data_IF_061236975209
#
_entry.id   IF_061236975209
#
_cell.length_a   1.000
_cell.length_b   1.000
_cell.length_c   1.000
_cell.angle_alpha   90.00
_cell.angle_beta   90.00
_cell.angle_gamma   90.00
#
_symmetry.space_group_name_H-M   'P 1'
#
loop_
_entity.id
_entity.type
_entity.pdbx_description
1 polymer ?
#
# COMPACT_ATOMS: atom_id res chain seq x y z
N UNK A 1 -23.09 1.30 -13.00
CA UNK A 1 -23.29 1.97 -11.80
C UNK A 1 -22.53 1.05 -10.91
N UNK A 2 -21.78 0.81 -9.86
CA UNK A 2 -21.69 -0.36 -9.19
C UNK A 2 -22.39 0.20 -7.79
N UNK A 3 -23.17 -0.87 -7.20
CA UNK A 3 -24.47 -0.84 -6.59
C UNK A 3 -23.99 -0.73 -4.96
N UNK A 4 -24.10 -0.39 -4.09
CA UNK A 4 -23.82 -0.60 -2.36
C UNK A 4 -22.82 -1.66 -1.96
N UNK A 5 -23.62 -3.08 -2.81
CA UNK A 5 -23.46 -4.31 -2.24
C UNK A 5 -22.24 -4.50 -3.64
N UNK A 6 -21.43 -3.54 -4.06
CA UNK A 6 -20.11 -3.96 -4.19
C UNK A 6 -20.48 -4.53 -5.95
N UNK A 7 -21.51 -4.96 -6.45
CA UNK A 7 -22.12 -5.63 -7.47
C UNK A 7 -22.26 -4.57 -8.80
N UNK A 8 -22.35 -4.88 -10.31
CA UNK A 8 -22.92 -4.08 -11.26
C UNK A 8 -22.91 -4.94 -12.04
N UNK A 9 -24.16 -5.33 -13.31
CA UNK A 9 -24.42 -5.67 -14.21
C UNK A 9 -24.34 -4.55 -15.61
N UNK A 10 -23.32 -5.49 -16.42
CA UNK A 10 -23.35 -4.78 -17.41
C UNK A 10 -23.69 -5.34 -18.69
N UNK A 11 -24.81 -4.93 -19.18
CA UNK A 11 -25.45 -5.62 -20.30
C UNK A 11 -25.21 -5.61 -21.68
N UNK A 12 -25.45 -6.17 -22.38
CA UNK A 12 -25.13 -5.83 -23.61
C UNK A 12 -23.51 -6.08 -24.10
N UNK A 13 -23.10 -7.21 -23.79
CA UNK A 13 -21.74 -7.34 -24.44
C UNK A 13 -21.87 -7.84 -25.79
N UNK A 14 -21.35 -7.96 -26.51
CA UNK A 14 -20.95 -8.56 -28.54
C UNK A 14 -20.65 -10.40 -27.77
N UNK A 15 -21.30 -11.05 -28.10
CA UNK A 15 -21.40 -12.50 -28.05
C UNK A 15 -19.42 -12.99 -28.83
N UNK A 16 -18.71 -13.82 -28.08
CA UNK A 16 -17.79 -14.50 -29.33
C UNK A 16 -16.73 -13.13 -29.36
N UNK A 17 -16.55 -12.19 -29.46
CA UNK A 17 -15.86 -11.36 -29.41
C UNK A 17 -15.24 -10.62 -28.19
N UNK A 18 -14.20 -10.08 -28.09
CA UNK A 18 -13.47 -9.30 -26.89
C UNK A 18 -14.11 -8.04 -26.34
N UNK A 19 -14.66 -8.10 -25.43
CA UNK A 19 -15.30 -6.86 -24.73
C UNK A 19 -14.32 -6.39 -24.09
N UNK A 20 -14.40 -5.00 -23.75
CA UNK A 20 -13.39 -4.57 -22.65
C UNK A 20 -14.43 -3.98 -21.41
N UNK A 21 -14.10 -4.20 -20.22
CA UNK A 21 -15.31 -3.93 -19.18
C UNK A 21 -13.97 -3.42 -18.30
N UNK A 22 -14.34 -1.77 -18.03
CA UNK A 22 -13.57 -0.60 -17.21
C UNK A 22 -14.44 0.08 -16.48
N UNK A 23 -13.78 -0.04 -14.86
CA UNK A 23 -14.22 0.47 -13.99
C UNK A 23 -13.82 1.85 -13.34
N UNK A 24 -14.96 2.82 -13.14
CA UNK A 24 -13.96 4.16 -13.40
C UNK A 24 -13.72 4.56 -11.72
N UNK A 25 -12.68 4.99 -11.49
CA UNK A 25 -11.91 5.05 -9.91
C UNK A 25 -12.39 6.75 -9.31
N UNK A 26 -13.25 7.56 -10.25
CA UNK A 26 -13.48 8.30 -9.63
C UNK A 26 -14.56 8.36 -8.35
N UNK A 27 -15.50 7.21 -8.11
CA UNK A 27 -16.16 7.30 -7.06
C UNK A 27 -15.48 6.48 -5.91
N UNK A 28 -14.22 5.99 -5.94
CA UNK A 28 -13.54 5.02 -5.07
C UNK A 28 -13.45 6.02 -3.85
N UNK A 29 -13.54 5.57 -2.39
CA UNK A 29 -12.87 6.46 -1.31
C UNK A 29 -11.24 6.50 -1.87
N UNK A 30 -10.55 7.54 -1.30
CA UNK A 30 -9.55 7.76 -2.00
C UNK A 30 -8.24 6.70 -1.26
N UNK A 31 -8.48 6.02 0.04
CA UNK A 31 -7.78 4.68 1.10
C UNK A 31 -7.95 3.51 0.18
N UNK A 32 -8.83 3.54 -1.53
CA UNK A 32 -8.91 2.22 -2.08
C UNK A 32 -8.74 2.62 -3.69
N UNK A 33 -7.59 1.57 -3.79
CA UNK A 33 -6.73 1.53 -5.02
C UNK A 33 -7.42 0.40 -5.91
N UNK A 34 -7.68 0.41 -6.96
CA UNK A 34 -7.74 -0.88 -8.13
C UNK A 34 -6.53 -1.36 -8.44
N UNK A 35 -5.95 -2.69 -8.35
CA UNK A 35 -5.04 -3.09 -9.33
C UNK A 35 -5.02 -3.56 -10.77
N UNK A 36 -6.43 -3.43 -11.07
CA UNK A 36 -6.66 -3.34 -12.60
C UNK A 36 -8.12 -2.59 -12.81
N UNK A 37 -7.82 -1.51 -13.53
CA UNK A 37 -9.27 -0.48 -13.68
C UNK A 37 -9.60 -1.46 -14.70
N UNK A 38 -8.93 -2.11 -16.03
CA UNK A 38 -9.82 -2.93 -17.48
C UNK A 38 -9.75 -4.39 -16.96
N UNK A 39 -10.87 -5.40 -17.53
CA UNK A 39 -10.43 -6.35 -18.11
C UNK A 39 -11.42 -7.09 -19.13
N UNK A 40 -11.21 -7.76 -20.37
CA UNK A 40 -11.39 -8.42 -21.06
C UNK A 40 -12.07 -9.78 -20.57
N UNK A 41 -13.03 -9.66 -21.81
CA UNK A 41 -14.03 -11.03 -21.55
C UNK A 41 -14.97 -11.03 -22.84
N UNK A 42 -14.47 -12.35 -23.05
CA UNK A 42 -15.10 -12.85 -24.71
C UNK A 42 -16.18 -13.68 -23.98
N UNK A 43 -17.51 -13.11 -23.66
CA UNK A 43 -18.30 -14.02 -23.26
C UNK A 43 -19.42 -15.34 -24.69
N UNK A 44 -19.76 -16.37 -24.04
CA UNK A 44 -20.82 -17.00 -25.32
C UNK A 44 -22.05 -16.13 -25.05
N UNK A 45 -22.86 -16.93 -26.20
CA UNK A 45 -23.87 -16.01 -26.12
C UNK A 45 -24.75 -16.61 -24.99
N UNK A 46 -26.10 -15.97 -24.33
CA UNK A 46 -26.84 -15.95 -23.66
C UNK A 46 -25.74 -16.56 -22.18
N UNK A 47 -24.44 -16.18 -21.97
CA UNK A 47 -24.06 -16.94 -21.13
C UNK A 47 -23.51 -15.44 -20.23
N UNK A 48 -23.17 -15.42 -18.70
CA UNK A 48 -23.11 -14.64 -17.52
C UNK A 48 -22.02 -15.00 -17.41
N UNK A 49 -20.82 -13.89 -17.12
CA UNK A 49 -19.53 -13.99 -16.74
C UNK A 49 -19.53 -13.11 -15.64
N UNK A 50 -18.47 -13.24 -14.60
CA UNK A 50 -18.70 -12.78 -13.43
C UNK A 50 -16.96 -12.42 -13.84
N UNK A 51 -16.66 -10.77 -13.67
CA UNK A 51 -15.77 -10.37 -13.60
C UNK A 51 -15.56 -9.75 -11.96
N UNK A 52 -14.14 -10.02 -11.36
CA UNK A 52 -13.33 -9.81 -10.41
C UNK A 52 -12.78 -8.30 -10.46
N UNK A 53 -12.68 -7.67 -9.94
CA UNK A 53 -11.68 -6.07 -9.91
C UNK A 53 -11.28 -6.50 -8.65
N UNK A 54 -9.85 -6.66 -8.25
CA UNK A 54 -9.26 -6.33 -7.19
C UNK A 54 -9.11 -5.22 -6.69
N UNK A 55 -8.96 -4.84 -5.31
CA UNK A 55 -9.01 -3.54 -4.96
C UNK A 55 -7.41 -3.80 -3.33
N UNK A 56 -6.74 -2.53 -3.51
CA UNK A 56 -5.70 -2.32 -2.28
C UNK A 56 -6.50 -1.00 -1.31
N UNK A 57 -6.47 -1.69 -0.13
CA UNK A 57 -7.13 -0.50 1.03
C UNK A 57 -6.11 -0.15 1.75
N UNK A 58 -6.22 1.23 1.76
CA UNK A 58 -4.75 1.64 2.70
C UNK A 58 -4.29 2.71 2.04
N UNK A 59 -4.13 3.80 3.14
CA UNK A 59 -3.29 5.55 2.75
C UNK A 59 -1.58 5.02 2.29
N UNK A 60 -1.46 5.48 1.25
CA UNK A 60 0.04 4.82 0.49
C UNK A 60 0.98 6.33 1.30
N UNK A 61 1.77 5.55 1.56
CA UNK A 61 3.21 6.87 2.67
C UNK A 61 4.46 6.88 1.45
N UNK A 62 4.74 7.91 1.63
CA UNK A 62 6.17 8.28 1.33
C UNK A 62 7.04 8.42 2.69
N UNK A 63 7.87 7.66 3.69
CA UNK A 63 8.20 7.88 4.95
C UNK A 63 9.47 7.91 4.62
N UNK A 64 9.92 9.68 4.87
CA UNK A 64 11.77 9.86 4.83
C UNK A 64 11.96 9.13 6.95
N UNK A 65 12.71 8.36 7.26
CA UNK A 65 13.54 8.03 8.15
C UNK A 65 15.13 7.90 8.19
N UNK A 66 16.26 8.29 7.99
CA UNK A 66 17.28 8.16 8.06
C UNK A 66 17.92 7.30 9.00
N UNK A 67 18.64 6.63 9.28
CA UNK A 67 19.42 5.98 10.12
C UNK A 67 19.80 6.41 11.52
N UNK A 68 19.92 6.09 12.36
CA UNK A 68 20.81 6.80 13.64
C UNK A 68 22.09 7.60 13.17
N UNK A 69 22.75 6.86 12.48
CA UNK A 69 24.24 7.26 11.85
C UNK A 69 23.97 8.66 10.26
N UNK A 70 22.18 8.88 10.53
CA UNK A 70 22.53 9.68 9.73
C UNK A 70 22.38 9.47 8.03
N UNK A 71 22.62 8.35 7.44
CA UNK A 71 22.68 7.15 6.46
C UNK A 71 21.13 7.18 5.89
N UNK A 72 21.09 7.40 4.53
CA UNK A 72 19.60 6.74 3.86
C UNK A 72 19.43 5.23 4.55
N UNK A 73 18.01 4.99 4.78
CA UNK A 73 17.76 3.70 4.35
C UNK A 73 17.63 3.21 3.00
N UNK A 74 18.97 1.87 3.26
CA UNK A 74 18.93 1.20 1.87
C UNK A 74 18.41 0.60 0.73
N UNK A 75 18.46 0.58 -0.01
CA UNK A 75 17.41 1.04 -1.32
C UNK A 75 17.11 -0.89 -1.57
N UNK A 76 15.79 -0.94 -1.86
CA UNK A 76 15.56 -2.40 -2.19
C UNK A 76 15.04 -2.90 -0.64
N UNK A 77 15.42 -2.35 0.63
CA UNK A 77 15.15 -2.77 1.80
C UNK A 77 13.31 -2.97 1.81
N UNK A 78 12.96 -4.17 2.39
CA UNK A 78 11.42 -4.87 2.38
C UNK A 78 11.15 -3.89 3.91
N UNK A 79 9.92 -3.46 3.77
CA UNK A 79 9.07 -2.64 5.04
C UNK A 79 8.10 -4.11 5.45
N UNK A 80 7.98 -3.98 6.52
CA UNK A 80 6.34 -5.18 7.34
C UNK A 80 5.95 -3.69 8.30
N UNK A 81 4.96 -4.60 8.45
CA UNK A 81 4.12 -4.02 9.77
C UNK A 81 4.27 -4.43 10.77
N UNK A 82 3.61 -4.10 11.90
CA UNK A 82 3.36 -4.63 13.24
C UNK A 82 2.96 -6.84 13.28
N UNK A 83 2.18 -6.78 12.72
CA UNK A 83 1.85 -8.28 12.22
C UNK A 83 3.08 -9.29 11.16
N UNK A 84 3.89 -8.49 10.79
CA UNK A 84 5.29 -9.07 10.10
C UNK A 84 4.44 -9.38 8.58
N UNK A 85 3.63 -8.48 8.24
CA UNK A 85 3.16 -8.38 6.54
C UNK A 85 3.83 -7.71 5.87
N UNK A 86 4.40 -7.86 4.95
CA UNK A 86 5.58 -7.13 3.63
C UNK A 86 4.70 -5.64 3.30
N UNK A 87 4.50 -4.65 3.35
CA UNK A 87 3.77 -3.85 3.23
C UNK A 87 4.31 -2.68 2.22
N UNK A 88 5.72 -2.24 1.79
CA UNK A 88 6.05 -1.52 1.10
C UNK A 88 7.75 -2.15 0.91
N UNK A 89 8.16 -0.94 -0.13
CA UNK A 89 9.69 -1.76 -0.12
C UNK A 89 10.37 0.43 -0.05
N UNK A 90 11.96 0.26 0.16
CA UNK A 90 12.43 1.37 0.13
C UNK A 90 12.79 1.37 -1.41
N UNK A 91 12.43 2.81 -2.10
CA UNK A 91 12.54 3.35 -2.87
C UNK A 91 14.74 4.03 -3.17
N UNK A 92 13.96 4.59 -4.20
CA UNK A 92 15.39 5.98 -4.10
C UNK A 92 15.39 6.79 -3.67
N UNK A 93 16.59 7.39 -2.96
CA UNK A 93 16.70 8.18 -1.79
C UNK A 93 16.74 7.96 -1.06
N UNK A 94 16.30 6.44 -0.22
CA UNK A 94 16.00 5.89 1.17
C UNK A 94 14.93 6.11 1.68
N UNK A 95 13.74 6.67 0.74
CA UNK A 95 12.18 6.48 1.25
C UNK A 95 11.34 5.67 1.29
N UNK A 96 10.77 5.17 2.45
CA UNK A 96 10.02 3.91 2.36
C UNK A 96 8.82 3.96 1.82
N UNK A 97 8.36 3.09 0.41
CA UNK A 97 7.27 3.44 -0.17
C UNK A 97 6.26 2.13 0.32
N UNK A 98 4.97 3.21 0.94
CA UNK A 98 4.25 1.65 2.20
C UNK A 98 2.69 2.15 1.95
N UNK A 99 1.90 1.19 2.50
CA UNK A 99 0.32 1.35 2.19
C UNK A 99 0.47 0.40 3.19
N UNK A 100 -0.54 1.44 4.38
CA UNK A 100 -0.85 1.46 5.72
C UNK A 100 -2.08 1.40 5.95
N UNK A 101 -2.97 0.83 6.64
CA UNK A 101 -4.10 0.57 7.10
C UNK A 101 -5.02 1.34 8.39
N UNK A 102 -3.99 2.07 9.65
CA UNK A 102 -3.93 2.64 10.36
C UNK A 102 -3.29 3.81 10.29
N UNK A 103 -3.87 5.00 11.26
CA UNK A 103 -3.38 6.10 10.97
C UNK A 103 -2.14 6.41 11.92
N UNK A 104 -1.95 5.36 12.67
CA UNK A 104 -0.50 5.39 13.59
C UNK A 104 0.44 4.13 13.79
N UNK A 105 1.62 3.45 13.81
CA UNK A 105 1.94 2.71 13.75
C UNK A 105 3.38 2.27 13.84
N UNK A 106 3.90 1.14 13.84
CA UNK A 106 5.26 1.35 13.64
C UNK A 106 5.52 -0.07 12.76
N UNK A 107 6.46 0.76 11.91
CA UNK A 107 7.20 -0.14 10.68
C UNK A 107 8.68 -0.56 11.14
N UNK A 108 8.79 -1.85 10.34
CA UNK A 108 9.83 -2.42 10.79
C UNK A 108 10.81 -2.48 9.31
N UNK A 109 11.73 -2.17 8.70
CA UNK A 109 12.60 -2.26 7.91
C UNK A 109 13.79 -3.02 7.70
N UNK A 110 13.95 -3.97 6.99
CA UNK A 110 15.04 -5.18 6.98
C UNK A 110 15.61 -4.80 5.71
N UNK A 111 16.86 -5.26 5.80
CA UNK A 111 17.89 -5.33 4.44
C UNK A 111 18.98 -6.55 4.42
N UNK A 112 18.46 -7.04 5.25
CA UNK A 112 19.03 -8.67 5.50
C UNK A 112 18.70 -9.74 6.44
N UNK A 113 19.47 -10.39 7.02
CA UNK A 113 19.11 -11.62 7.82
C UNK A 113 19.27 -10.95 9.48
N UNK A 114 20.58 -10.26 9.54
CA UNK A 114 20.43 -10.19 11.12
C UNK A 114 20.11 -8.44 11.49
N UNK A 115 20.21 -9.03 13.00
CA UNK A 115 19.21 -7.75 13.99
C UNK A 115 19.57 -6.31 13.32
N UNK A 116 21.12 -6.36 13.20
CA UNK A 116 21.67 -5.14 12.86
C UNK A 116 21.39 -4.86 11.47
N UNK A 117 20.90 -5.33 10.45
CA UNK A 117 20.07 -4.93 9.14
C UNK A 117 18.78 -4.61 9.49
N UNK A 118 18.13 -4.66 10.73
CA UNK A 118 16.77 -3.92 10.54
C UNK A 118 16.92 -2.75 11.26
N UNK A 119 15.72 -1.95 11.15
CA UNK A 119 15.20 -0.82 11.85
C UNK A 119 13.67 -0.38 12.27
N UNK A 120 13.52 0.10 13.07
CA UNK A 120 12.06 0.36 13.59
C UNK A 120 11.63 1.57 13.38
N UNK A 121 10.95 2.01 12.22
CA UNK A 121 10.17 3.58 12.47
C UNK A 121 8.93 3.29 13.37
N UNK A 122 8.78 5.15 13.76
CA UNK A 122 7.02 5.27 13.85
C UNK A 122 6.15 5.90 12.82
N UNK A 123 5.41 5.81 12.31
CA UNK A 123 4.80 6.76 11.64
C UNK A 123 3.34 7.18 12.47
N UNK A 124 2.85 8.55 12.36
CA UNK A 124 1.55 9.27 12.66
C UNK A 124 0.78 10.09 11.47
N UNK A 125 0.06 9.54 10.41
CA UNK A 125 -0.95 10.34 10.21
C UNK A 125 -1.72 11.76 10.51
N UNK A 126 -1.76 11.43 11.94
CA UNK A 126 -2.62 12.46 12.74
C UNK A 126 -4.06 12.67 12.53
N UNK A 127 -4.71 13.46 13.16
CA UNK A 127 -6.44 13.50 12.43
C UNK A 127 -6.64 14.57 11.49
N UNK A 128 -5.75 14.95 10.67
CA UNK A 128 -6.27 15.59 9.54
C UNK A 128 -6.95 14.56 8.58
N UNK A 129 -8.16 15.39 8.20
CA UNK A 129 -8.83 14.35 6.87
C UNK A 129 -8.07 15.16 6.12
N UNK A 130 -8.03 14.46 5.05
CA UNK A 130 -7.19 14.51 3.70
C UNK A 130 -7.90 15.54 3.09
N UNK A 131 -7.36 17.32 3.17
CA UNK A 131 -7.73 18.16 2.05
C UNK A 131 -8.44 17.66 0.79
N UNK A 132 -9.39 18.25 0.28
CA UNK A 132 -9.65 18.05 -0.85
C UNK A 132 -9.33 18.10 -1.98
N UNK A 133 -8.56 17.50 -2.78
CA UNK A 133 -7.58 17.54 -3.58
C UNK A 133 -6.11 17.00 -3.12
N UNK A 134 -5.93 16.05 -2.07
CA UNK A 134 -4.76 15.68 -1.88
C UNK A 134 -4.22 14.63 -2.64
N UNK A 135 -3.13 14.64 -2.50
CA UNK A 135 -2.53 13.51 -3.58
C UNK A 135 -2.46 11.96 -2.69
N UNK A 136 -3.19 10.83 -3.55
CA UNK A 136 -3.45 9.26 -2.67
C UNK A 136 -1.71 8.92 -2.47
N UNK A 137 -0.62 9.54 -2.22
CA UNK A 137 0.40 9.52 -1.86
C UNK A 137 0.76 10.51 -0.75
N UNK A 138 0.58 10.18 0.35
CA UNK A 138 1.39 11.47 1.27
C UNK A 138 2.65 10.74 1.65
N UNK A 139 3.45 12.25 2.45
CA UNK A 139 4.42 11.96 2.26
C UNK A 139 4.58 12.88 4.04
N UNK A 140 5.89 12.12 4.98
CA UNK A 140 5.75 11.74 5.93
C UNK A 140 7.14 11.97 6.79
N UNK A 141 7.68 12.71 7.07
CA UNK A 141 9.29 12.47 7.95
C UNK A 141 9.04 12.23 9.09
N UNK A 142 9.62 10.86 9.34
CA UNK A 142 9.10 10.39 10.67
C UNK A 142 10.68 10.20 11.82
N UNK A 143 11.16 11.33 11.39
CA UNK A 143 12.46 10.91 12.49
C UNK A 143 13.27 9.79 12.16
N UNK A 144 14.04 9.39 12.95
CA UNK A 144 14.95 8.21 12.94
C UNK A 144 14.60 6.92 12.91
N UNK A 145 14.90 6.11 11.77
CA UNK A 145 15.20 4.57 12.25
C UNK A 145 15.59 4.12 13.29
N UNK A 146 15.28 3.85 14.10
CA UNK A 146 15.95 3.09 15.18
C UNK A 146 16.57 1.29 14.91
N UNK A 147 18.00 1.28 14.70
CA UNK A 147 18.37 -0.32 14.85
C UNK A 147 17.89 -0.85 16.09
N UNK A 148 16.96 -1.71 15.80
CA UNK A 148 17.18 -2.62 17.20
C UNK A 148 18.34 -3.30 17.44
N UNK A 149 18.91 -2.54 17.96
CA UNK A 149 20.33 -2.95 18.83
C UNK A 149 19.45 -3.96 19.99
N UNK A 150 19.74 -5.60 20.02
CA UNK A 150 19.81 -6.47 20.57
C UNK A 150 20.59 -5.77 22.65
N UNK A 151 19.59 -5.04 22.76
CA UNK A 151 20.31 -3.90 23.95
C UNK A 151 19.70 -5.45 25.27
N UNK A 152 20.87 -6.67 25.49
CA UNK A 152 21.10 -7.47 25.79
C UNK A 152 21.71 -6.62 27.22
N UNK A 153 20.51 -5.62 27.51
CA UNK A 153 21.01 -5.43 29.14
C UNK A 153 21.27 -6.93 29.79
N UNK A 154 22.13 -7.28 30.21
CA UNK A 154 22.23 -8.30 30.69
C UNK A 154 22.29 -7.44 32.28
N UNK A 155 21.20 -8.07 33.05
CA UNK A 155 20.53 -7.63 33.90
C UNK A 155 21.27 -8.81 34.86
N UNK A 156 22.67 -8.14 35.52
CA UNK A 156 22.54 -9.13 36.57
C UNK A 156 21.72 -9.19 37.55
#
# INVERSE_FOLDING_TARGET
QVGKSGFAVVPHLTPYRQNVVELDPKDLSVDVELKTAAQNVAPRAGSVVKLQFETVSGQALLINAPREDGSTLPFGSDVFDEDGASIGVVGQGGKAFVRVSRTQGQLTVKWGADASATCRLHYDLGSQPDAEGASRLRQLDSGTCQVESANFSLRE
#
